data_IF_337455514148
#
_entry.id   IF_337455514148
#
_cell.length_a   1.000
_cell.length_b   1.000
_cell.length_c   1.000
_cell.angle_alpha   90.00
_cell.angle_beta   90.00
_cell.angle_gamma   90.00
#
_symmetry.space_group_name_H-M   'P 1'
#
loop_
_entity.id
_entity.type
_entity.pdbx_description
1 polymer ?
#
# COMPACT_ATOMS: atom_id res chain seq x y z
N UNK A 1 5.20 -9.24 -21.51
CA UNK A 1 6.07 -8.96 -20.24
C UNK A 1 6.25 -8.00 -19.70
N UNK A 2 5.59 -7.38 -18.36
CA UNK A 2 5.98 -6.10 -17.71
C UNK A 2 6.59 -6.45 -16.31
N UNK A 3 8.21 -5.85 -16.28
CA UNK A 3 8.52 -5.59 -14.83
C UNK A 3 7.94 -4.33 -13.91
N UNK A 4 7.20 -4.92 -12.75
CA UNK A 4 6.90 -3.77 -12.29
C UNK A 4 7.49 -3.64 -11.18
N UNK A 5 8.05 -2.22 -11.06
CA UNK A 5 8.81 -2.08 -10.06
C UNK A 5 8.28 -0.75 -9.22
N UNK A 6 8.70 -0.36 -8.51
CA UNK A 6 7.64 0.55 -7.03
C UNK A 6 8.37 0.21 -5.74
N UNK A 7 8.39 1.48 -5.24
CA UNK A 7 8.24 2.30 -4.25
C UNK A 7 8.91 3.33 -3.61
N UNK A 8 8.38 4.61 -3.00
CA UNK A 8 9.19 5.45 -2.06
C UNK A 8 8.52 5.48 -0.99
N UNK A 9 9.35 5.48 0.07
CA UNK A 9 8.44 5.33 1.72
C UNK A 9 9.99 6.01 2.44
N UNK A 10 8.96 6.51 3.69
CA UNK A 10 9.62 7.87 4.91
C UNK A 10 10.61 6.87 5.45
N UNK A 11 12.14 7.82 6.06
CA UNK A 11 12.39 7.27 7.19
C UNK A 11 12.84 8.60 7.93
N UNK A 12 12.36 8.34 8.94
CA UNK A 12 12.24 9.44 10.33
C UNK A 12 13.85 9.10 11.13
N UNK A 13 14.97 10.20 11.36
CA UNK A 13 15.73 9.31 12.61
C UNK A 13 15.56 9.63 13.15
N UNK A 14 16.03 7.93 13.96
CA UNK A 14 15.76 8.03 15.74
C UNK A 14 13.74 7.08 15.66
N UNK A 15 13.25 7.23 14.45
CA UNK A 15 11.89 6.32 14.57
C UNK A 15 11.48 4.98 14.22
N UNK A 16 11.18 4.18 15.14
CA UNK A 16 10.56 2.73 14.46
C UNK A 16 10.26 3.02 13.36
N UNK A 17 10.93 2.31 12.03
CA UNK A 17 10.43 1.98 11.01
C UNK A 17 9.09 1.89 10.67
N UNK A 18 8.13 2.17 10.34
CA UNK A 18 6.85 2.44 10.17
C UNK A 18 6.63 0.79 9.33
N UNK A 19 6.22 0.31 10.25
CA UNK A 19 5.43 -1.39 9.91
C UNK A 19 4.37 -1.15 9.02
N UNK A 20 3.53 -0.30 9.20
CA UNK A 20 2.43 0.05 8.06
C UNK A 20 3.34 0.21 6.91
N UNK A 21 4.14 1.19 6.08
CA UNK A 21 4.60 0.97 4.71
C UNK A 21 5.42 0.04 4.69
N UNK A 22 6.02 -0.88 5.83
CA UNK A 22 6.20 -2.60 5.19
C UNK A 22 5.45 -3.06 4.23
N UNK A 23 4.28 -3.25 5.63
CA UNK A 23 2.98 -3.98 5.45
C UNK A 23 2.75 -3.54 4.14
N UNK A 24 2.24 -2.96 3.71
CA UNK A 24 1.84 -2.32 2.29
C UNK A 24 3.22 -2.43 0.94
N UNK A 25 4.05 -2.56 1.60
CA UNK A 25 5.19 -2.75 0.47
C UNK A 25 4.92 -4.09 0.02
N UNK A 26 4.97 -5.19 1.15
CA UNK A 26 4.48 -6.44 1.05
C UNK A 26 3.01 -7.15 0.36
N UNK A 27 1.84 -6.06 1.03
CA UNK A 27 0.77 -6.59 0.01
C UNK A 27 0.53 -6.42 -1.26
N UNK A 28 1.42 -5.33 -1.20
CA UNK A 28 1.50 -4.66 -3.02
C UNK A 28 2.15 -5.70 -3.80
N UNK A 29 3.38 -6.22 -3.24
CA UNK A 29 4.14 -7.26 -4.10
C UNK A 29 3.30 -8.84 -3.97
N UNK A 30 2.90 -9.25 -2.83
CA UNK A 30 1.87 -10.34 -2.66
C UNK A 30 0.80 -10.41 -3.93
N UNK A 31 0.02 -9.32 -3.85
CA UNK A 31 -0.79 -8.77 -4.25
C UNK A 31 -0.63 -8.85 -6.66
N UNK A 32 0.44 -8.26 -6.39
CA UNK A 32 1.35 -8.43 -7.98
C UNK A 32 1.59 -9.82 -7.95
N UNK A 33 2.15 -10.56 -7.12
CA UNK A 33 2.88 -11.67 -7.41
C UNK A 33 1.74 -12.65 -8.03
N UNK A 34 0.50 -12.43 -7.34
CA UNK A 34 -0.54 -13.43 -7.33
C UNK A 34 -1.09 -13.92 -8.78
N UNK A 35 -0.75 -12.67 -9.77
CA UNK A 35 -1.59 -12.52 -10.95
C UNK A 35 -0.25 -12.62 -12.12
N UNK A 36 0.94 -12.04 -11.51
CA UNK A 36 2.35 -12.18 -12.16
C UNK A 36 3.42 -12.61 -11.50
N UNK A 37 3.75 -13.95 -11.33
CA UNK A 37 4.69 -15.00 -11.25
C UNK A 37 6.36 -13.85 -11.49
N UNK A 38 6.32 -13.30 -12.15
CA UNK A 38 7.43 -12.94 -13.28
C UNK A 38 7.73 -11.41 -12.18
N UNK A 39 7.06 -10.74 -11.79
CA UNK A 39 6.68 -9.71 -10.81
C UNK A 39 8.29 -9.00 -10.08
N UNK A 40 9.04 -8.48 -10.30
CA UNK A 40 9.74 -7.90 -9.53
C UNK A 40 9.79 -6.27 -9.16
N UNK A 41 9.86 -6.17 -8.03
CA UNK A 41 10.03 -4.98 -7.29
C UNK A 41 11.28 -3.71 -6.95
N UNK A 42 11.52 -2.86 -6.70
CA UNK A 42 12.47 -2.03 -6.48
C UNK A 42 12.01 -0.77 -5.53
N UNK A 43 12.68 -0.78 -4.24
CA UNK A 43 11.65 -0.12 -3.46
C UNK A 43 13.06 1.27 -3.20
N UNK A 44 12.47 2.27 -3.00
CA UNK A 44 12.92 3.71 -2.88
C UNK A 44 12.88 4.19 -1.52
N UNK A 45 13.49 4.38 -0.92
CA UNK A 45 13.47 5.02 0.41
C UNK A 45 13.41 6.53 0.49
N UNK A 46 12.67 7.90 0.57
CA UNK A 46 12.97 8.97 0.13
C UNK A 46 12.83 10.01 1.71
N UNK A 47 12.85 8.67 2.71
CA UNK A 47 13.11 9.66 4.20
C UNK A 47 12.35 10.82 4.67
N UNK A 48 10.72 10.84 3.92
CA UNK A 48 10.37 12.12 4.33
C UNK A 48 8.64 11.72 4.18
N UNK A 49 7.76 12.19 4.66
CA UNK A 49 6.29 12.09 4.22
C UNK A 49 6.07 12.83 3.27
N UNK A 50 6.34 14.15 3.17
CA UNK A 50 6.45 15.11 2.22
C UNK A 50 7.48 16.06 1.49
N UNK A 51 7.70 15.57 0.89
CA UNK A 51 9.06 16.30 -0.03
C UNK A 51 8.91 16.30 -1.50
N UNK A 52 7.59 16.91 -2.07
CA UNK A 52 7.04 16.75 -3.78
C UNK A 52 8.87 16.69 -4.97
N UNK A 53 9.56 16.99 -4.18
CA UNK A 53 10.71 16.93 -5.34
C UNK A 53 11.66 15.39 -5.15
N UNK A 54 11.64 15.37 -3.86
CA UNK A 54 12.50 14.39 -3.14
C UNK A 54 11.65 13.14 -3.99
N UNK A 55 10.15 13.45 -3.76
CA UNK A 55 9.28 12.27 -4.21
C UNK A 55 8.67 11.86 -5.88
N UNK A 56 9.08 12.84 -6.76
CA UNK A 56 9.11 12.87 -8.07
C UNK A 56 10.73 12.63 -8.48
N UNK A 57 12.20 12.86 -7.98
CA UNK A 57 13.11 12.38 -8.07
C UNK A 57 13.08 10.73 -8.19
N UNK A 58 12.54 10.57 -6.77
CA UNK A 58 12.53 9.12 -6.62
C UNK A 58 11.65 8.30 -7.58
N UNK A 59 10.84 9.03 -7.86
CA UNK A 59 9.67 8.27 -9.34
C UNK A 59 10.46 7.89 -10.99
N UNK A 60 11.30 9.25 -10.63
CA UNK A 60 11.91 9.51 -12.40
C UNK A 60 12.95 8.64 -12.28
N UNK A 61 13.84 8.23 -11.00
CA UNK A 61 14.80 7.18 -11.35
C UNK A 61 14.06 5.79 -11.27
N UNK A 62 13.41 5.54 -10.71
CA UNK A 62 12.51 3.99 -11.41
C UNK A 62 12.04 3.92 -12.33
N UNK A 63 11.34 4.71 -12.95
CA UNK A 63 11.05 4.73 -14.36
C UNK A 63 12.15 5.11 -15.59
N UNK A 64 13.40 5.62 -15.20
CA UNK A 64 14.36 5.29 -15.67
C UNK A 64 15.23 3.78 -15.63
N UNK A 65 15.08 3.34 -14.80
CA UNK A 65 15.59 1.84 -14.50
C UNK A 65 14.24 0.97 -15.01
N UNK A 66 13.54 1.45 -15.87
CA UNK A 66 12.32 0.42 -16.85
C UNK A 66 11.32 0.42 -15.27
N UNK A 67 10.55 0.59 -14.39
CA UNK A 67 9.52 0.67 -13.89
C UNK A 67 8.53 0.93 -14.90
N UNK A 68 7.45 0.35 -15.17
CA UNK A 68 6.16 0.42 -15.73
C UNK A 68 5.07 0.58 -14.90
N UNK A 69 5.03 1.08 -13.47
CA UNK A 69 4.47 0.94 -12.42
C UNK A 69 4.92 1.96 -11.56
N UNK A 70 3.88 2.91 -10.97
CA UNK A 70 4.67 3.60 -9.46
C UNK A 70 3.29 3.44 -8.55
N UNK A 71 4.31 2.73 -7.64
CA UNK A 71 3.38 2.82 -6.41
C UNK A 71 3.85 3.95 -5.05
N UNK A 72 3.30 4.28 -4.46
CA UNK A 72 3.79 5.56 -3.19
C UNK A 72 3.32 5.43 -1.71
N UNK A 73 3.99 5.55 -0.94
CA UNK A 73 3.47 5.83 0.84
C UNK A 73 3.89 6.93 1.07
N UNK A 74 3.80 7.94 0.48
CA UNK A 74 4.02 9.48 0.46
C UNK A 74 3.27 10.39 0.71
N UNK A 75 3.12 11.94 1.20
CA UNK A 75 1.63 12.51 0.87
C UNK A 75 1.52 13.25 -0.24
N UNK A 76 2.33 13.77 -0.97
CA UNK A 76 2.12 14.24 -2.16
C UNK A 76 1.97 13.78 -3.54
N UNK A 77 0.69 13.76 -4.73
CA UNK A 77 0.63 13.64 -5.48
C UNK A 77 1.99 13.49 -7.03
N UNK A 78 3.03 13.95 -6.63
CA UNK A 78 4.42 14.47 -6.90
C UNK A 78 4.73 13.23 -7.61
N UNK A 79 5.07 11.90 -7.64
CA UNK A 79 5.20 10.50 -7.92
C UNK A 79 4.29 9.86 -9.11
N UNK A 80 2.74 10.17 -8.46
CA UNK A 80 2.20 10.18 -9.60
C UNK A 80 1.66 10.95 -10.70
N UNK A 81 2.02 12.39 -10.59
CA UNK A 81 2.46 13.08 -11.41
C UNK A 81 3.47 12.88 -12.69
N UNK A 82 4.70 12.55 -12.08
CA UNK A 82 5.65 11.96 -12.54
C UNK A 82 5.52 10.62 -13.30
N UNK A 83 5.15 9.72 -12.97
CA UNK A 83 4.47 8.37 -13.95
C UNK A 83 3.57 8.92 -15.02
N UNK A 84 2.62 9.89 -14.85
CA UNK A 84 1.58 10.70 -16.23
C UNK A 84 2.40 10.86 -16.99
N UNK A 85 3.54 12.02 -16.50
CA UNK A 85 4.31 12.44 -17.85
C UNK A 85 5.13 11.52 -18.57
N UNK A 86 5.64 10.94 -17.96
CA UNK A 86 6.43 9.47 -18.68
C UNK A 86 5.64 8.51 -19.02
N UNK A 87 4.08 8.55 -19.08
CA UNK A 87 3.08 7.65 -19.52
C UNK A 87 2.83 6.04 -19.21
N UNK A 88 3.48 6.12 -17.72
CA UNK A 88 3.48 5.23 -16.44
C UNK A 88 2.09 5.26 -16.06
N UNK A 89 2.22 3.95 -15.49
CA UNK A 89 0.57 3.85 -14.90
C UNK A 89 1.09 3.61 -12.77
N UNK A 90 0.23 4.50 -12.16
CA UNK A 90 0.06 4.47 -10.64
C UNK A 90 -1.01 4.17 -9.99
N UNK A 91 -0.85 4.27 -8.74
CA UNK A 91 -1.41 4.25 -7.78
C UNK A 91 -1.37 5.33 -6.56
N UNK A 92 -2.67 5.95 -6.51
CA UNK A 92 -2.08 7.30 -5.46
C UNK A 92 -2.25 6.46 -3.76
N UNK A 93 -2.35 7.80 -2.70
CA UNK A 93 -2.20 7.15 -1.55
C UNK A 93 -2.80 8.66 -0.13
N UNK A 94 -3.45 7.58 0.54
CA UNK A 94 -3.86 7.67 1.38
C UNK A 94 -5.31 9.00 1.02
N UNK A 95 -5.67 9.48 -0.66
CA UNK A 95 -6.53 9.61 -1.06
C UNK A 95 -6.91 9.59 -2.42
N UNK A 96 -8.00 9.98 -2.86
CA UNK A 96 -7.96 9.86 -4.51
C UNK A 96 -7.30 11.15 -4.86
N UNK A 97 -6.47 10.75 -5.83
CA UNK A 97 -5.51 11.69 -6.62
C UNK A 97 -5.30 12.05 -7.97
N UNK A 98 -6.98 11.46 -8.29
CA UNK A 98 -6.72 11.56 -9.95
C UNK A 98 -7.15 12.57 -10.32
N UNK A 99 -7.66 13.73 -10.08
CA UNK A 99 -7.45 15.47 -10.26
C UNK A 99 -6.29 15.32 -10.68
N UNK A 100 -4.75 15.24 -10.47
CA UNK A 100 -3.57 15.29 -10.35
C UNK A 100 -2.67 14.81 -11.34
N UNK A 101 -3.40 13.32 -11.93
CA UNK A 101 -2.73 12.30 -12.62
C UNK A 101 -3.50 11.42 -13.08
N UNK A 102 -4.62 12.03 -14.23
CA UNK A 102 -6.07 11.57 -14.47
C UNK A 102 -5.53 10.43 -15.58
N UNK A 103 -4.81 10.43 -16.12
CA UNK A 103 -4.28 9.53 -17.46
C UNK A 103 -3.26 8.65 -16.66
N UNK A 104 -2.52 8.32 -15.38
CA UNK A 104 -2.14 7.82 -14.86
C UNK A 104 -2.51 6.57 -13.46
N UNK A 105 -3.08 7.54 -12.73
CA UNK A 105 -3.83 6.51 -11.65
C UNK A 105 -4.77 5.71 -12.18
N UNK A 106 -4.78 4.44 -11.56
CA UNK A 106 -4.99 3.10 -11.45
C UNK A 106 -6.23 3.14 -10.40
N UNK A 107 -5.82 3.49 -9.34
CA UNK A 107 -6.80 3.74 -8.17
C UNK A 107 -6.09 4.39 -7.22
N UNK A 108 -6.40 4.35 -5.62
CA UNK A 108 -5.94 4.98 -4.72
C UNK A 108 -6.35 4.11 -3.90
N UNK A 109 -5.49 3.86 -2.30
CA UNK A 109 -6.11 3.56 -1.13
C UNK A 109 -6.54 4.73 -0.68
N UNK A 110 -7.88 5.08 0.53
CA UNK A 110 -8.37 6.43 0.89
C UNK A 110 -8.49 5.96 2.31
N UNK A 111 -7.62 6.90 2.84
CA UNK A 111 -8.19 6.79 4.42
C UNK A 111 -9.33 7.56 4.75
N UNK A 112 -10.28 6.98 5.47
CA UNK A 112 -11.83 7.47 5.95
C UNK A 112 -12.01 7.55 7.29
N UNK A 113 -11.31 8.61 7.82
CA UNK A 113 -11.53 8.42 9.40
C UNK A 113 -12.93 9.22 9.93
N UNK A 114 -13.73 9.32 9.51
CA UNK A 114 -14.84 10.18 9.30
C UNK A 114 -15.60 9.05 10.11
N UNK A 115 -16.24 7.78 10.17
CA UNK A 115 -16.73 7.17 11.11
C UNK A 115 -16.29 6.90 12.75
N UNK A 116 -14.70 6.93 12.44
CA UNK A 116 -14.20 7.00 13.54
C UNK A 116 -14.50 8.03 14.67
N UNK A 117 -14.01 9.16 13.76
CA UNK A 117 -14.23 10.65 14.49
C UNK A 117 -15.73 10.76 15.28
N UNK A 118 -16.87 10.98 14.37
CA UNK A 118 -17.97 10.83 14.66
C UNK A 118 -18.32 9.93 15.83
N UNK A 119 -17.86 8.28 15.87
CA UNK A 119 -18.19 7.32 17.17
C UNK A 119 -17.66 7.95 18.10
N UNK A 120 -16.13 8.51 17.95
CA UNK A 120 -15.82 8.58 19.12
C UNK A 120 -16.39 10.48 19.70
N UNK A 121 -16.34 10.82 19.29
CA UNK A 121 -17.26 12.61 19.31
C UNK A 121 -18.76 12.19 20.21
N UNK A 122 -19.51 11.13 19.40
CA UNK A 122 -20.72 10.74 20.21
C UNK A 122 -20.29 9.89 21.41
N UNK A 123 -19.25 9.00 21.07
CA UNK A 123 -19.47 8.55 22.87
C UNK A 123 -18.51 9.42 23.67
N UNK A 124 -18.36 10.57 23.18
CA UNK A 124 -17.85 11.27 24.60
C UNK A 124 -19.38 12.27 24.80
N UNK A 125 -20.04 12.42 24.12
CA UNK A 125 -21.74 13.40 24.51
C UNK A 125 -22.09 11.97 25.40
N UNK A 126 -22.14 10.79 24.81
CA UNK A 126 -22.78 10.00 25.38
C UNK A 126 -22.47 9.23 26.78
N UNK A 127 -20.82 9.93 27.12
CA UNK A 127 -20.02 9.09 28.36
C UNK A 127 -19.96 8.11 28.71
N UNK A 128 -19.53 7.78 26.95
CA UNK A 128 -19.06 5.98 26.68
C UNK A 128 -17.69 6.16 26.56
N UNK A 129 -17.22 7.18 25.90
CA UNK A 129 -15.66 7.25 25.40
C UNK A 129 -14.95 6.67 26.47
N UNK A 130 -14.15 5.87 25.89
CA UNK A 130 -12.54 5.16 26.50
C UNK A 130 -11.63 5.31 25.69
N UNK A 131 -10.32 5.28 26.17
CA UNK A 131 -9.17 5.20 25.40
C UNK A 131 -8.61 4.48 24.95
N UNK A 132 -7.98 3.78 23.58
CA UNK A 132 -7.56 2.42 23.27
C UNK A 132 -6.90 2.81 22.22
N UNK A 133 -6.50 1.83 21.36
CA UNK A 133 -5.64 1.82 20.04
C UNK A 133 -6.99 1.59 18.90
N UNK A 134 -7.13 1.58 17.59
CA UNK A 134 -7.89 1.62 16.83
C UNK A 134 -6.93 1.03 15.40
N UNK A 135 -7.40 0.21 15.02
CA UNK A 135 -6.33 -0.68 14.00
C UNK A 135 -7.72 -1.16 13.12
N UNK A 136 -8.33 -0.14 12.22
CA UNK A 136 -9.46 -0.03 11.13
C UNK A 136 -9.12 -0.77 10.01
N UNK A 137 -10.52 -1.48 9.41
CA UNK A 137 -10.33 -1.81 7.73
C UNK A 137 -11.22 -1.77 7.05
N UNK A 138 -10.91 -2.31 5.79
CA UNK A 138 -12.38 -2.17 4.52
C UNK A 138 -13.67 -2.33 5.27
N UNK A 139 -14.03 -3.23 5.85
CA UNK A 139 -15.25 -3.51 6.55
C UNK A 139 -16.25 -2.58 7.11
N UNK A 140 -15.05 -2.02 7.92
CA UNK A 140 -15.73 -0.79 8.44
C UNK A 140 -15.63 0.90 7.96
N UNK A 141 -15.65 0.38 6.53
CA UNK A 141 -15.26 1.38 6.14
C UNK A 141 -13.80 2.61 6.32
N UNK A 142 -13.03 2.55 6.97
CA UNK A 142 -12.01 2.82 7.56
C UNK A 142 -11.17 3.28 5.98
N UNK A 143 -10.69 2.19 5.62
CA UNK A 143 -10.32 2.42 4.66
C UNK A 143 -10.79 2.19 2.99
N UNK A 144 -11.19 2.64 2.25
CA UNK A 144 -11.78 2.81 0.95
C UNK A 144 -10.91 2.91 -0.23
N UNK A 145 -11.33 2.52 -1.75
CA UNK A 145 -10.50 2.43 -2.88
C UNK A 145 -11.33 3.51 -3.97
N UNK A 146 -10.75 4.22 -4.18
CA UNK A 146 -11.26 5.23 -5.28
C UNK A 146 -11.02 4.57 -6.62
N UNK A 147 -12.21 5.00 -7.14
CA UNK A 147 -12.55 4.26 -8.40
C UNK A 147 -11.54 3.55 -9.16
N UNK A 148 -11.77 2.40 -9.84
CA UNK A 148 -10.70 1.71 -10.64
C UNK A 148 -10.85 2.34 -12.30
N UNK A 149 -9.48 3.05 -12.63
CA UNK A 149 -9.35 3.83 -13.73
C UNK A 149 -7.92 3.39 -14.68
N UNK A 150 -8.21 3.77 -15.77
CA UNK A 150 -7.10 3.53 -16.94
C UNK A 150 -7.00 1.77 -16.70
N UNK A 151 -7.56 1.25 -16.94
CA UNK A 151 -7.33 -0.36 -16.84
C UNK A 151 -8.71 -0.99 -17.99
N UNK A 152 -8.62 -1.94 -18.71
CA UNK A 152 -8.87 -2.66 -19.38
C UNK A 152 -10.49 -3.18 -18.37
N UNK A 153 -11.89 -3.10 -19.25
CA UNK A 153 -12.83 -3.49 -18.07
C UNK A 153 -12.52 -4.97 -17.33
N UNK A 154 -12.25 -5.62 -17.99
CA UNK A 154 -11.79 -7.54 -17.34
C UNK A 154 -11.20 -7.18 -16.19
N UNK A 155 -9.69 -6.48 -16.35
CA UNK A 155 -8.97 -6.26 -15.16
C UNK A 155 -9.70 -5.59 -14.22
N UNK A 156 -10.97 -4.77 -14.60
CA UNK A 156 -11.54 -3.81 -13.37
C UNK A 156 -12.58 -4.50 -12.91
N UNK A 157 -13.14 -5.49 -13.47
CA UNK A 157 -13.71 -6.39 -13.11
C UNK A 157 -13.29 -7.25 -12.15
N UNK A 158 -12.20 -7.66 -12.04
CA UNK A 158 -11.70 -8.68 -11.47
C UNK A 158 -11.37 -7.73 -10.15
N UNK A 159 -10.41 -6.70 -10.44
CA UNK A 159 -10.07 -5.86 -9.54
C UNK A 159 -11.33 -5.43 -8.33
N UNK A 160 -12.44 -5.41 -8.80
CA UNK A 160 -13.66 -4.88 -8.07
C UNK A 160 -13.67 -6.15 -7.00
N UNK A 161 -14.03 -7.57 -7.73
CA UNK A 161 -14.50 -9.11 -7.16
C UNK A 161 -13.44 -8.93 -5.89
N UNK A 162 -12.14 -8.40 -6.37
CA UNK A 162 -10.82 -8.41 -4.86
C UNK A 162 -11.14 -7.95 -3.62
N UNK A 163 -11.14 -6.54 -3.69
CA UNK A 163 -11.80 -5.74 -3.19
C UNK A 163 -13.16 -6.15 -2.68
N UNK A 164 -13.97 -6.29 -3.11
CA UNK A 164 -15.21 -6.92 -2.33
C UNK A 164 -14.98 -8.13 -1.82
N UNK A 165 -14.36 -8.83 -2.00
CA UNK A 165 -13.75 -10.35 -1.47
C UNK A 165 -13.04 -10.00 0.06
N UNK A 166 -11.95 -8.65 -0.39
CA UNK A 166 -11.61 -8.28 1.13
C UNK A 166 -12.38 -7.66 2.09
N UNK A 167 -13.53 -7.00 1.85
CA UNK A 167 -14.12 -5.79 2.51
C UNK A 167 -15.60 -6.80 2.83
N UNK A 168 -15.67 -8.38 2.46
CA UNK A 168 -16.11 -9.14 3.03
C UNK A 168 -15.55 -10.19 3.63
N UNK A 169 -14.40 -10.24 3.76
CA UNK A 169 -13.57 -11.33 4.65
C UNK A 169 -13.38 -12.57 4.24
N UNK A 170 -13.64 -12.52 2.83
CA UNK A 170 -13.38 -13.75 1.74
C UNK A 170 -12.01 -13.73 1.70
N UNK A 171 -10.98 -12.89 1.28
CA UNK A 171 -9.69 -12.70 1.06
C UNK A 171 -9.06 -12.04 1.88
N UNK A 172 -7.71 -12.41 2.41
CA UNK A 172 -6.92 -11.78 3.08
C UNK A 172 -5.55 -12.01 2.63
N UNK A 173 -4.79 -10.84 2.67
CA UNK A 173 -3.41 -10.37 1.69
C UNK A 173 -2.42 -11.16 2.31
N UNK A 174 -2.44 -11.69 3.62
CA UNK A 174 -1.72 -12.23 4.28
C UNK A 174 -2.19 -13.25 4.37
N UNK A 175 -2.41 -14.49 4.18
CA UNK A 175 -3.26 -15.79 4.24
C UNK A 175 -1.23 -16.90 3.69
N UNK A 176 -1.29 -17.81 4.94
CA UNK A 176 -0.13 -18.22 4.95
C UNK A 176 -0.26 -19.70 3.74
N UNK A 177 1.14 -19.91 3.23
CA UNK A 177 2.45 -20.11 3.92
C UNK A 177 3.34 -18.65 3.17
N UNK A 178 3.64 -17.93 4.45
CA UNK A 178 4.13 -16.98 4.33
C UNK A 178 5.97 -17.08 4.85
N UNK A 179 7.15 -16.84 3.94
CA UNK A 179 8.08 -16.63 4.61
C UNK A 179 8.37 -15.32 4.10
N UNK A 180 9.79 -14.70 5.36
CA UNK A 180 10.30 -13.22 4.96
C UNK A 180 11.17 -14.23 3.93
N UNK A 181 11.94 -12.61 3.07
CA UNK A 181 13.22 -12.55 2.34
C UNK A 181 14.52 -13.45 3.22
N UNK A 182 14.49 -13.91 3.95
CA UNK A 182 15.53 -14.37 4.81
C UNK A 182 15.28 -16.65 5.07
N UNK A 183 14.04 -16.62 4.20
CA UNK A 183 13.06 -18.03 4.00
C UNK A 183 13.03 -18.24 5.49
N UNK A 184 12.65 -17.60 6.42
CA UNK A 184 11.84 -17.60 8.28
C UNK A 184 10.54 -17.62 7.63
N UNK A 185 9.95 -19.18 8.02
CA UNK A 185 8.43 -19.13 8.09
C UNK A 185 7.72 -17.78 8.63
N UNK A 186 6.82 -17.28 8.71
CA UNK A 186 6.34 -16.07 9.33
C UNK A 186 5.01 -16.66 9.66
N UNK A 187 4.18 -17.10 8.36
CA UNK A 187 2.50 -17.41 8.59
C UNK A 187 2.83 -19.14 8.11
N UNK A 188 2.13 -19.74 8.89
CA UNK A 188 1.76 -21.30 8.30
C UNK A 188 0.95 -21.17 7.08
N UNK A 189 0.54 -22.61 6.63
CA UNK A 189 -0.01 -22.90 5.39
C UNK A 189 -1.88 -23.09 6.12
N UNK A 190 -2.32 -21.53 5.78
CA UNK A 190 -3.84 -21.60 5.86
C UNK A 190 -3.89 -20.24 7.17
N UNK A 191 -3.26 -20.47 7.59
CA UNK A 191 -2.82 -19.12 8.50
C UNK A 191 -3.07 -17.49 8.13
N UNK A 192 -3.81 -17.33 8.83
CA UNK A 192 -3.98 -15.51 8.39
C UNK A 192 -3.80 -14.72 9.33
N UNK A 193 -2.51 -13.94 9.13
CA UNK A 193 -2.28 -12.54 10.36
C UNK A 193 -3.26 -12.17 10.85
N UNK A 194 -3.39 -12.14 11.72
CA UNK A 194 -3.71 -11.16 12.57
C UNK A 194 -3.08 -9.55 13.19
N UNK A 195 -4.22 -8.70 13.71
CA UNK A 195 -3.96 -7.25 13.63
C UNK A 195 -2.38 -7.09 14.61
N UNK A 196 -1.57 -7.99 15.73
CA UNK A 196 -0.75 -8.10 16.35
C UNK A 196 0.35 -8.44 15.49
N UNK A 197 0.44 -9.38 14.34
CA UNK A 197 1.21 -9.47 13.79
C UNK A 197 1.51 -8.11 12.24
N UNK A 198 0.47 -7.82 11.97
CA UNK A 198 0.22 -7.27 11.18
C UNK A 198 0.59 -5.58 11.31
N UNK A 199 0.74 -5.70 12.27
CA UNK A 199 1.63 -3.89 13.19
C UNK A 199 2.58 -4.32 14.19
N UNK A 200 3.36 -5.44 14.00
CA UNK A 200 4.61 -5.71 14.19
C UNK A 200 5.46 -6.26 13.02
N UNK A 201 4.73 -5.97 11.70
CA UNK A 201 5.67 -6.40 10.70
C UNK A 201 6.87 -5.76 11.08
N UNK A 202 7.86 -6.64 10.52
CA UNK A 202 9.13 -5.85 10.65
C UNK A 202 10.10 -6.40 9.50
N UNK A 203 9.59 -7.11 8.18
CA UNK A 203 10.22 -8.16 7.32
C UNK A 203 9.51 -7.81 6.42
N UNK A 204 10.98 -7.80 4.94
CA UNK A 204 10.05 -8.26 3.39
C UNK A 204 9.72 -9.58 3.40
N UNK A 205 8.95 -9.76 2.78
CA UNK A 205 8.49 -10.90 2.31
C UNK A 205 9.59 -11.95 1.21
N UNK A 206 9.31 -13.18 1.07
CA UNK A 206 10.20 -14.11 -0.13
C UNK A 206 10.06 -13.75 -1.03
N UNK A 207 11.16 -12.95 -1.82
CA UNK A 207 10.92 -12.41 -3.00
C UNK A 207 11.37 -11.09 -3.44
N UNK A 208 11.41 -10.63 -2.62
CA UNK A 208 11.82 -9.08 -2.34
C UNK A 208 13.19 -9.25 -2.10
N UNK A 209 13.86 -8.35 -2.71
CA UNK A 209 15.18 -8.31 -2.99
C UNK A 209 15.60 -6.87 -1.91
N UNK A 210 15.69 -6.93 -1.15
CA UNK A 210 15.60 -5.74 -0.44
C UNK A 210 16.34 -5.96 1.44
N UNK A 211 17.28 -5.30 1.89
CA UNK A 211 16.69 -4.99 3.45
C UNK A 211 16.05 -4.15 3.71
N UNK A 212 15.13 -4.70 4.85
CA UNK A 212 14.54 -3.39 5.65
C UNK A 212 15.81 -2.35 6.28
N UNK A 213 15.30 -0.94 6.05
CA UNK A 213 16.09 -0.01 6.19
C UNK A 213 16.44 -0.01 8.11
N UNK A 214 17.68 0.08 8.47
CA UNK A 214 18.19 -0.25 9.85
C UNK A 214 18.59 -1.47 10.56
N UNK A 215 17.95 -2.11 9.60
CA UNK A 215 18.42 -4.35 9.85
C UNK A 215 19.76 -4.41 9.81
#
# INVERSE_FOLDING_TARGET
FTKSKARAGPRLPGARLKTEVIREINTYYLGAKSVNPDVDIDIVWVNTWYDPGKEAQAADVMIAEGCDMVAQHTDSPAPLQTAEKAGVLGFGQASDQYKFAPKAQLTATIDNWSPYYISKVQGVIDGTWKTGDYFGHMNEDVVQMAPFTNMPANVKAFAQKIKDGIKNGKYFAFTGPIKDNTGKLQLKDGEIADDGHLNSMMYYVEGIDAKVPGQ
#
